data_IF_689733966060
#
_entry.id   IF_689733966060
#
_cell.length_a   1.000
_cell.length_b   1.000
_cell.length_c   1.000
_cell.angle_alpha   90.00
_cell.angle_beta   90.00
_cell.angle_gamma   90.00
#
_symmetry.space_group_name_H-M   'P 1'
#
loop_
_entity.id
_entity.type
_entity.pdbx_description
1 polymer ?
#
# COMPACT_ATOMS: atom_id res chain seq x y z
N UNK A 1 5.37 -0.19 -16.75
CA UNK A 1 4.85 0.79 -15.27
C UNK A 1 3.69 0.41 -15.09
N UNK A 2 3.63 -0.58 -13.91
CA UNK A 2 1.47 -1.05 -13.44
C UNK A 2 1.42 0.32 -12.62
N UNK A 3 0.22 0.33 -13.10
CA UNK A 3 -1.15 1.02 -12.54
C UNK A 3 -1.92 0.38 -12.70
N UNK A 4 -2.67 0.28 -11.16
CA UNK A 4 -3.66 -0.95 -10.73
C UNK A 4 -4.69 0.12 -10.75
N UNK A 5 -5.71 -0.80 -11.12
CA UNK A 5 -7.37 -0.06 -10.77
C UNK A 5 -8.47 -0.57 -10.16
N UNK A 6 -9.16 -0.12 -9.55
CA UNK A 6 -10.43 -0.83 -9.06
C UNK A 6 -10.38 -1.49 -7.63
N UNK A 7 -11.87 -1.00 -7.21
CA UNK A 7 -12.11 -1.76 -5.90
C UNK A 7 -13.00 -2.83 -5.82
N UNK A 8 -12.72 -3.83 -4.60
CA UNK A 8 -13.19 -5.55 -4.95
C UNK A 8 -13.38 -5.44 -3.10
N UNK A 9 -14.83 -6.34 -2.84
CA UNK A 9 -15.45 -6.52 -1.78
C UNK A 9 -14.81 -8.22 -1.81
N UNK A 10 -14.41 -7.96 -0.34
CA UNK A 10 -13.52 -9.23 -0.30
C UNK A 10 -13.82 -9.87 1.30
N UNK A 11 -13.77 -11.18 1.40
CA UNK A 11 -13.76 -11.36 2.82
C UNK A 11 -12.16 -12.35 3.50
N UNK A 12 -12.56 -12.23 4.71
CA UNK A 12 -11.01 -12.69 5.69
C UNK A 12 -11.67 -13.92 5.98
N UNK A 13 -10.69 -14.83 5.55
CA UNK A 13 -11.77 -16.35 6.66
C UNK A 13 -11.25 -16.35 8.26
N UNK A 14 -11.42 -17.20 8.55
CA UNK A 14 -11.09 -17.62 10.12
C UNK A 14 -9.64 -17.68 10.06
N UNK A 15 -8.77 -18.12 9.37
CA UNK A 15 -7.42 -18.10 9.37
C UNK A 15 -6.71 -16.94 9.17
N UNK A 16 -7.49 -15.66 8.81
CA UNK A 16 -6.85 -14.18 8.06
C UNK A 16 -6.61 -14.36 6.71
N UNK A 17 -6.64 -15.24 5.97
CA UNK A 17 -6.23 -15.28 4.59
C UNK A 17 -7.64 -14.46 4.14
N UNK A 18 -7.46 -13.87 2.64
CA UNK A 18 -8.36 -13.26 1.63
C UNK A 18 -8.19 -14.00 0.44
N UNK A 19 -9.15 -13.90 -0.36
CA UNK A 19 -8.91 -14.41 -2.07
C UNK A 19 -8.62 -12.77 -3.06
N UNK A 20 -7.27 -13.38 -3.62
CA UNK A 20 -7.01 -12.17 -4.13
C UNK A 20 -7.77 -11.98 -5.39
N UNK A 21 -8.65 -10.79 -5.47
CA UNK A 21 -9.33 -10.43 -6.87
C UNK A 21 -8.73 -10.50 -8.24
N UNK A 22 -9.85 -11.17 -8.81
CA UNK A 22 -9.41 -11.95 -10.14
C UNK A 22 -8.57 -10.76 -10.87
N UNK A 23 -9.40 -9.83 -10.45
CA UNK A 23 -9.07 -8.80 -11.88
C UNK A 23 -7.96 -8.01 -11.50
N UNK A 24 -7.52 -8.19 -10.23
CA UNK A 24 -6.09 -7.01 -9.62
C UNK A 24 -4.57 -8.26 -10.26
N UNK A 25 -5.27 -9.57 -9.76
CA UNK A 25 -4.31 -10.58 -10.33
C UNK A 25 -4.27 -10.58 -11.68
N UNK A 26 -5.19 -10.32 -12.92
CA UNK A 26 -4.70 -10.28 -13.91
C UNK A 26 -3.93 -8.81 -14.53
N UNK A 27 -3.74 -7.72 -13.91
CA UNK A 27 -3.65 -6.67 -13.92
C UNK A 27 -2.06 -6.64 -13.38
N UNK A 28 -1.90 -7.98 -12.66
CA UNK A 28 -0.53 -8.13 -11.93
C UNK A 28 0.32 -9.53 -12.71
N UNK A 29 -0.20 -9.91 -13.72
CA UNK A 29 -0.23 -11.40 -14.49
C UNK A 29 1.61 -11.67 -14.14
N UNK A 30 2.14 -10.87 -14.95
CA UNK A 30 3.24 -10.75 -14.83
C UNK A 30 4.39 -11.02 -13.56
N UNK A 31 3.78 -10.31 -12.64
CA UNK A 31 4.85 -10.48 -11.56
C UNK A 31 4.00 -10.93 -10.45
N UNK A 32 2.68 -11.31 -10.77
CA UNK A 32 2.24 -11.50 -9.47
C UNK A 32 2.93 -12.89 -8.80
N UNK A 33 3.18 -14.10 -9.46
CA UNK A 33 3.79 -15.18 -8.64
C UNK A 33 5.20 -14.72 -7.87
N UNK A 34 5.48 -13.76 -8.19
CA UNK A 34 7.22 -12.60 -7.74
C UNK A 34 6.76 -12.62 -6.35
N UNK A 35 5.86 -12.34 -6.41
CA UNK A 35 5.18 -12.14 -4.40
C UNK A 35 5.19 -10.78 -3.89
N UNK A 36 4.94 -10.24 -2.71
CA UNK A 36 4.76 -9.04 -2.38
C UNK A 36 4.75 -8.61 -0.79
N UNK A 37 5.23 -7.56 -0.84
CA UNK A 37 5.37 -7.27 0.60
C UNK A 37 4.28 -6.33 1.59
N UNK A 38 4.04 -6.87 2.74
CA UNK A 38 2.35 -5.90 3.27
C UNK A 38 3.05 -5.11 4.11
N UNK A 39 2.82 -4.18 4.22
CA UNK A 39 2.90 -3.10 5.85
C UNK A 39 1.84 -2.07 5.71
N UNK A 40 2.16 -1.32 7.03
CA UNK A 40 1.49 -0.48 7.35
C UNK A 40 1.27 0.48 6.56
N UNK A 41 0.23 1.26 5.99
CA UNK A 41 -0.03 2.81 5.50
C UNK A 41 0.80 3.89 6.76
N UNK A 42 1.33 4.80 6.25
CA UNK A 42 1.97 5.99 6.80
C UNK A 42 0.86 6.70 7.42
N UNK A 43 0.01 7.14 6.57
CA UNK A 43 -0.99 8.38 6.74
C UNK A 43 -2.30 7.89 7.48
N UNK A 44 -2.80 6.45 6.46
CA UNK A 44 -4.06 6.01 6.99
C UNK A 44 -4.21 4.57 7.91
N UNK A 45 -5.66 4.18 8.49
CA UNK A 45 -5.35 2.71 8.91
C UNK A 45 -6.14 1.71 7.87
N UNK A 46 -5.17 1.28 7.78
CA UNK A 46 -4.81 0.50 6.21
C UNK A 46 -3.66 -0.14 6.09
N UNK A 47 -3.42 -0.96 5.12
CA UNK A 47 -2.38 -1.57 4.73
C UNK A 47 -2.53 -1.49 3.24
N UNK A 48 -0.74 -1.59 3.13
CA UNK A 48 -0.27 -1.41 1.46
C UNK A 48 0.16 -2.95 1.45
N UNK A 49 -0.44 -3.10 -0.02
CA UNK A 49 0.13 -4.79 -0.51
C UNK A 49 1.18 -4.39 -1.53
N UNK A 50 2.81 -4.15 -1.48
CA UNK A 50 3.53 -4.32 -2.56
C UNK A 50 3.65 -5.30 -3.54
N UNK A 51 3.88 -4.84 -4.91
CA UNK A 51 4.70 -6.20 -5.83
C UNK A 51 5.89 -6.26 -5.28
N UNK A 52 6.94 -7.29 -5.37
CA UNK A 52 7.99 -7.21 -4.53
C UNK A 52 9.17 -6.14 -5.03
N UNK A 53 8.92 -5.80 -7.15
CA UNK A 53 9.81 -5.20 -7.50
C UNK A 53 9.31 -3.91 -7.14
N UNK A 54 7.97 -3.35 -6.54
CA UNK A 54 7.32 -2.06 -6.16
C UNK A 54 8.46 -1.97 -5.18
N UNK A 55 8.52 -2.62 -4.19
CA UNK A 55 9.03 -2.42 -2.83
C UNK A 55 10.25 -2.28 -2.81
N UNK A 56 10.90 -2.74 -3.63
CA UNK A 56 12.20 -2.69 -4.46
C UNK A 56 12.85 -1.65 -4.38
N UNK A 57 11.82 -0.77 -5.15
CA UNK A 57 11.94 0.37 -6.00
C UNK A 57 11.81 1.61 -4.80
N UNK A 58 10.98 1.39 -4.06
CA UNK A 58 10.67 2.52 -2.72
C UNK A 58 12.14 2.22 -1.99
N UNK A 59 12.34 0.74 -1.47
CA UNK A 59 13.92 0.66 -1.01
C UNK A 59 14.95 1.21 -1.35
N UNK A 60 15.11 1.18 -2.80
CA UNK A 60 16.10 2.08 -3.43
C UNK A 60 15.67 3.20 -3.38
N UNK A 61 14.69 3.68 -3.73
CA UNK A 61 14.70 5.27 -3.18
C UNK A 61 15.25 5.98 -2.20
N UNK A 62 14.63 4.90 -1.40
CA UNK A 62 14.80 5.53 0.11
C UNK A 62 16.18 5.54 0.78
N UNK A 63 16.87 4.34 0.42
CA UNK A 63 17.78 3.78 0.53
C UNK A 63 18.78 4.22 -0.22
N UNK A 64 18.58 3.91 -1.03
CA UNK A 64 19.68 4.33 -1.80
C UNK A 64 19.84 5.89 -2.69
N UNK A 65 18.62 5.93 -2.49
CA UNK A 65 18.60 7.19 -3.06
C UNK A 65 18.87 7.70 -1.80
N UNK A 66 18.54 7.30 -1.30
CA UNK A 66 19.04 7.68 -0.49
C UNK A 66 19.16 8.42 -0.39
N UNK A 67 17.57 8.38 -0.08
CA UNK A 67 17.26 9.52 0.46
C UNK A 67 17.68 8.83 2.22
N UNK A 68 16.94 7.38 2.33
CA UNK A 68 17.53 6.46 3.85
C UNK A 68 18.96 6.50 3.87
N UNK A 69 19.51 6.25 2.48
CA UNK A 69 20.73 5.97 2.58
C UNK A 69 21.61 7.24 2.98
N UNK A 70 21.21 8.21 3.30
CA UNK A 70 21.73 9.80 3.69
C UNK A 70 21.05 10.09 4.76
N UNK A 71 20.12 9.34 5.20
CA UNK A 71 19.26 9.52 6.77
C UNK A 71 20.39 9.20 7.44
N UNK A 72 20.82 10.13 8.15
CA UNK A 72 22.29 9.76 9.38
C UNK A 72 21.79 9.18 10.65
N UNK A 73 21.55 7.85 10.50
CA UNK A 73 21.28 6.97 11.71
C UNK A 73 21.50 7.30 13.09
N UNK A 74 22.29 8.16 13.40
CA UNK A 74 23.02 8.73 14.66
C UNK A 74 22.05 9.49 15.11
N UNK A 75 21.16 9.93 13.97
CA UNK A 75 20.00 11.09 14.73
C UNK A 75 18.95 10.35 14.82
N UNK A 76 18.27 10.22 16.03
CA UNK A 76 17.65 9.51 16.72
C UNK A 76 16.09 9.49 16.07
N UNK A 77 15.62 10.77 15.42
CA UNK A 77 14.58 11.24 14.67
C UNK A 77 14.50 10.03 13.26
N UNK A 78 15.64 10.40 12.94
CA UNK A 78 15.59 9.12 11.69
C UNK A 78 15.62 7.78 11.72
N UNK A 79 16.65 7.36 12.67
CA UNK A 79 16.47 6.27 13.46
C UNK A 79 14.96 5.62 13.53
N UNK A 80 14.59 6.22 14.58
CA UNK A 80 12.94 6.33 14.67
C UNK A 80 11.97 5.62 13.34
N UNK A 81 12.47 6.78 12.61
CA UNK A 81 11.37 6.34 11.54
C UNK A 81 11.60 5.55 10.71
N UNK A 82 12.52 5.13 10.46
CA UNK A 82 13.52 3.99 9.56
C UNK A 82 12.79 2.86 10.28
N UNK A 83 13.15 2.63 11.41
CA UNK A 83 12.09 1.73 12.45
C UNK A 83 10.94 1.26 12.23
N UNK A 84 10.51 2.24 12.66
CA UNK A 84 8.76 2.38 12.14
C UNK A 84 8.18 1.66 10.98
N UNK A 85 8.96 2.02 9.97
CA UNK A 85 8.73 2.12 8.65
C UNK A 85 8.63 0.77 8.20
N UNK A 86 9.76 0.14 8.38
CA UNK A 86 10.55 -1.16 7.82
C UNK A 86 10.33 -2.28 8.84
N UNK A 87 9.13 -1.77 10.06
CA UNK A 87 9.68 -2.57 11.53
C UNK A 87 8.52 -3.48 11.20
N UNK A 88 7.20 -3.34 10.41
CA UNK A 88 5.84 -4.04 9.98
C UNK A 88 6.09 -4.15 8.84
N UNK A 89 6.84 -4.27 8.35
CA UNK A 89 6.85 -5.28 6.69
C UNK A 89 6.79 -6.29 6.85
N UNK A 90 6.34 -7.35 6.53
CA UNK A 90 6.63 -8.52 5.95
C UNK A 90 6.27 -9.25 4.29
N UNK A 91 6.77 -10.57 4.40
CA UNK A 91 6.52 -10.62 2.89
C UNK A 91 5.02 -11.11 2.94
N UNK A 92 4.60 -11.25 1.71
CA UNK A 92 2.99 -11.71 1.85
C UNK A 92 2.70 -12.60 0.37
N UNK A 93 2.93 -13.73 0.31
CA UNK A 93 2.80 -14.16 -1.18
C UNK A 93 0.82 -15.13 -1.15
N UNK A 94 0.54 -15.12 -2.41
CA UNK A 94 -0.23 -16.10 -2.70
C UNK A 94 -0.02 -17.37 -2.52
N UNK A 95 -1.29 -18.31 -1.68
CA UNK A 95 -1.23 -19.40 -1.50
C UNK A 95 -1.74 -20.21 -2.99
N UNK A 96 -1.41 -21.23 -3.27
CA UNK A 96 -1.93 -22.32 -4.24
C UNK A 96 -2.84 -21.74 -5.16
N UNK A 97 -4.18 -21.38 -3.78
CA UNK A 97 -5.54 -20.80 -4.33
C UNK A 97 -5.53 -19.99 -4.67
N UNK A 98 -4.68 -18.63 -4.74
CA UNK A 98 -4.83 -17.59 -4.51
C UNK A 98 -5.18 -16.40 -3.55
N UNK A 99 -4.95 -17.77 -2.74
CA UNK A 99 -4.81 -16.04 -1.08
C UNK A 99 -4.23 -16.23 -0.74
N UNK A 100 -4.18 -14.85 0.15
CA UNK A 100 -3.21 -13.95 0.93
C UNK A 100 -3.72 -13.81 2.17
N UNK A 101 -2.38 -14.47 2.96
CA UNK A 101 -2.40 -14.17 4.37
C UNK A 101 -2.05 -12.75 5.13
N UNK A 102 -2.94 -12.05 5.78
CA UNK A 102 -3.01 -11.05 6.19
C UNK A 102 -2.08 -11.29 7.69
N UNK A 103 -0.98 -10.61 8.50
CA UNK A 103 -0.55 -10.53 9.52
C UNK A 103 -1.14 -10.63 10.61
N UNK A 104 -1.76 -10.78 11.64
CA UNK A 104 -2.13 -10.61 12.78
C UNK A 104 -1.69 -9.07 13.47
N UNK A 105 -0.84 -9.10 13.60
CA UNK A 105 -0.73 -7.65 13.90
C UNK A 105 -0.89 -6.46 12.96
N UNK A 106 -0.91 -6.56 11.69
CA UNK A 106 -1.45 -5.60 10.76
C UNK A 106 -2.65 -5.84 10.30
N UNK A 107 -3.73 -7.07 11.22
CA UNK A 107 -4.97 -7.29 10.88
C UNK A 107 -5.75 -6.24 12.10
N UNK A 108 -4.86 -6.15 13.49
CA UNK A 108 -4.88 -5.69 14.36
C UNK A 108 -4.87 -3.70 13.93
N UNK A 109 -3.81 -3.34 13.52
CA UNK A 109 -3.36 -2.01 12.96
C UNK A 109 -4.62 -1.20 12.45
N UNK A 110 -4.93 -2.08 11.17
CA UNK A 110 -6.16 -1.46 10.70
C UNK A 110 -7.63 -1.77 11.21
N UNK A 111 -7.56 -2.47 11.82
CA UNK A 111 -8.64 -2.86 12.43
C UNK A 111 -9.88 -3.49 11.62
N UNK A 112 -9.12 -4.53 10.80
CA UNK A 112 -9.92 -5.68 10.12
C UNK A 112 -11.02 -6.51 10.69
N UNK A 113 -11.53 -6.65 10.49
CA UNK A 113 -12.68 -7.28 10.92
C UNK A 113 -12.82 -8.89 9.95
N UNK A 114 -14.28 -8.76 9.29
CA UNK A 114 -14.39 -9.81 8.81
C UNK A 114 -14.45 -8.87 6.72
N UNK A 115 -15.13 -8.16 6.45
CA UNK A 115 -15.42 -7.80 5.45
C UNK A 115 -14.22 -6.59 4.98
N UNK A 116 -13.87 -6.50 3.58
CA UNK A 116 -12.47 -5.76 3.57
C UNK A 116 -12.61 -5.25 1.68
N UNK A 117 -11.79 -3.61 1.99
CA UNK A 117 -12.00 -3.24 0.78
C UNK A 117 -10.47 -3.28 0.51
N UNK A 118 -10.25 -4.23 -0.95
CA UNK A 118 -8.84 -4.22 -1.84
C UNK A 118 -9.14 -3.36 -2.70
N UNK A 119 -7.73 -2.40 -3.39
CA UNK A 119 -7.87 -1.92 -4.13
C UNK A 119 -6.91 -1.20 -4.55
N UNK A 120 -6.51 -0.94 -5.99
CA UNK A 120 -5.45 -0.61 -6.83
C UNK A 120 -5.29 0.68 -6.58
N UNK A 121 -4.42 1.38 -5.68
CA UNK A 121 -3.72 2.47 -6.08
C UNK A 121 -2.27 2.67 -6.42
N UNK A 122 -2.58 2.61 -7.64
CA UNK A 122 -1.59 3.08 -8.76
C UNK A 122 -0.71 2.07 -8.73
N UNK A 123 0.72 1.80 -8.18
CA UNK A 123 1.67 0.86 -8.13
C UNK A 123 1.61 -0.15 -7.32
N UNK A 124 0.49 0.17 -5.96
CA UNK A 124 0.52 -0.74 -5.13
C UNK A 124 -1.28 -1.09 -4.69
N UNK A 125 -1.31 -1.73 -3.92
CA UNK A 125 -2.56 -2.28 -3.46
C UNK A 125 -3.12 -1.73 -1.78
N UNK A 126 -4.12 -1.28 -1.90
CA UNK A 126 -4.56 -1.19 -0.46
C UNK A 126 -5.23 -1.97 0.30
N UNK A 127 -5.73 -2.75 1.45
CA UNK A 127 -6.22 -3.27 1.70
C UNK A 127 -6.75 -2.66 3.20
N UNK A 128 -8.13 -2.59 3.22
CA UNK A 128 -9.26 -1.26 4.31
C UNK A 128 -10.06 -2.58 4.90
N UNK A 129 -10.37 -2.43 6.31
CA UNK A 129 -11.36 -2.94 6.89
C UNK A 129 -12.80 -1.56 6.24
N UNK A 130 -13.48 -2.83 5.74
CA UNK A 130 -14.77 -2.15 4.96
C UNK A 130 -15.43 -0.74 5.48
N UNK A 131 -15.85 -1.02 6.58
CA UNK A 131 -16.24 0.15 7.29
C UNK A 131 -15.27 1.51 7.50
N UNK A 132 -14.55 1.07 7.88
CA UNK A 132 -13.15 2.23 7.93
C UNK A 132 -13.10 2.72 6.64
N UNK A 133 -13.01 1.86 5.60
CA UNK A 133 -12.54 2.92 4.22
C UNK A 133 -14.20 3.54 3.36
N UNK A 134 -15.01 3.00 3.69
CA UNK A 134 -16.37 4.06 4.07
C UNK A 134 -16.92 5.17 4.72
N UNK A 135 -16.46 4.96 5.43
CA UNK A 135 -16.30 6.37 6.53
C UNK A 135 -15.33 7.39 6.01
N UNK A 136 -14.31 6.77 5.82
CA UNK A 136 -12.98 7.64 5.04
C UNK A 136 -13.28 8.35 4.17
N UNK A 137 -14.08 7.60 3.19
CA UNK A 137 -14.30 8.03 1.75
C UNK A 137 -15.55 9.29 1.75
N UNK A 138 -16.38 9.12 3.00
CA UNK A 138 -17.23 9.99 3.14
C UNK A 138 -17.14 11.25 4.75
N UNK A 139 -15.69 11.23 4.88
CA UNK A 139 -15.46 12.27 5.42
C UNK A 139 -15.71 14.03 4.77
N UNK A 140 -16.15 14.75 5.68
CA UNK A 140 -16.32 15.92 5.08
C UNK A 140 -15.17 16.56 4.60
N UNK A 141 -14.51 16.28 3.47
CA UNK A 141 -13.16 17.06 2.74
C UNK A 141 -13.56 17.53 1.04
N UNK A 142 -13.87 18.81 0.86
CA UNK A 142 -13.88 18.84 -0.18
C UNK A 142 -12.47 19.16 -1.47
N UNK A 143 -13.02 17.46 -2.29
CA UNK A 143 -12.46 17.15 -2.81
C UNK A 143 -11.78 18.34 -4.14
N UNK A 144 -12.80 19.09 -4.21
CA UNK A 144 -12.48 20.05 -4.91
C UNK A 144 -11.45 20.81 -4.90
N UNK A 145 -11.21 21.13 -3.69
CA UNK A 145 -10.41 22.25 -3.00
C UNK A 145 -9.01 21.65 -2.73
N UNK A 146 -9.29 20.03 -2.20
CA UNK A 146 -7.81 19.42 -2.41
C UNK A 146 -7.44 19.81 -3.56
N UNK A 147 -8.02 19.30 -4.37
CA UNK A 147 -7.59 18.96 -5.90
C UNK A 147 -6.52 20.12 -6.10
N UNK A 148 -7.56 21.54 -5.97
CA UNK A 148 -6.46 22.96 -6.27
C UNK A 148 -5.40 22.95 -5.85
N UNK A 149 -5.32 22.52 -4.58
CA UNK A 149 -4.66 22.58 -3.58
C UNK A 149 -2.58 21.78 -3.90
N UNK A 150 -3.30 20.41 -4.22
CA UNK A 150 -2.51 19.97 -4.38
C UNK A 150 -1.73 19.77 -5.61
N UNK A 151 -2.63 20.26 -7.10
CA UNK A 151 -2.25 20.02 -7.91
C UNK A 151 -1.89 21.45 -8.88
N UNK A 152 -2.12 22.83 -7.75
CA UNK A 152 -1.91 23.80 -8.08
C UNK A 152 -0.32 23.82 -7.54
N UNK A 153 0.09 22.96 -6.84
CA UNK A 153 1.64 23.66 -6.06
C UNK A 153 2.67 22.22 -6.95
N UNK A 154 2.14 21.42 -8.13
CA UNK A 154 3.22 20.81 -8.99
C UNK A 154 3.51 22.06 -10.29
N UNK A 155 4.47 21.85 -10.99
CA UNK A 155 5.43 22.23 -11.58
C UNK A 155 4.94 21.37 -12.91
N UNK A 156 4.16 21.83 -13.86
CA UNK A 156 3.48 21.49 -14.97
C UNK A 156 4.28 21.55 -16.18
N UNK A 157 4.95 22.53 -16.02
CA UNK A 157 5.97 22.99 -16.58
C UNK A 157 7.39 21.96 -17.33
N UNK A 158 7.48 21.11 -16.35
CA UNK A 158 8.58 20.12 -16.56
C UNK A 158 8.01 18.97 -17.42
N UNK A 159 7.09 18.65 -17.90
CA UNK A 159 6.02 17.63 -18.63
C UNK A 159 6.56 17.44 -19.90
N UNK A 160 7.40 18.30 -20.54
CA UNK A 160 7.96 17.67 -22.05
C UNK A 160 9.09 16.89 -22.71
N UNK A 161 9.74 16.47 -21.47
CA UNK A 161 10.52 15.79 -21.83
C UNK A 161 10.07 14.27 -21.41
N UNK A 162 10.40 13.72 -22.70
CA UNK A 162 10.27 12.15 -22.95
C UNK A 162 11.15 11.83 -22.86
#
# INVERSE_FOLDING_TARGET
MISLIGEYDCKVDAKGRFMFPVNLRKQLEEVFEKGFVINRNLHQKCLVLYPIHEWNKLNKKLXXXXKLSKLNRLIKANDVFVRKFTGGATTADADTTGRVLLPKPLVEYASITTDIKVLGSNNVIEIWDKKLYDTFLTQDMDIEKLAEDVLGNLNFNDGDDE
#
